data_IF_503750859818
#
_entry.id   IF_503750859818
#
_cell.length_a   1.000
_cell.length_b   1.000
_cell.length_c   1.000
_cell.angle_alpha   90.00
_cell.angle_beta   90.00
_cell.angle_gamma   90.00
#
_symmetry.space_group_name_H-M   'P 1'
#
loop_
_entity.id
_entity.type
_entity.pdbx_description
1 polymer ?
#
# COMPACT_ATOMS: atom_id res chain seq x y z
N UNK A 1 -7.04 -5.32 -22.30
CA UNK A 1 -5.24 -5.77 -22.39
C UNK A 1 -5.33 -5.85 -20.56
N UNK A 2 -6.13 -7.15 -20.13
CA UNK A 2 -5.76 -7.65 -18.52
C UNK A 2 -4.58 -7.43 -18.40
N UNK A 3 -3.58 -6.53 -17.59
CA UNK A 3 -2.17 -6.46 -16.81
C UNK A 3 -2.37 -7.38 -16.02
N UNK A 4 -1.38 -8.52 -16.20
CA UNK A 4 -1.41 -9.81 -15.48
C UNK A 4 -0.78 -9.52 -13.93
N UNK A 5 -1.53 -9.80 -13.06
CA UNK A 5 -1.03 -10.11 -11.68
C UNK A 5 -0.28 -10.55 -11.17
N UNK A 6 0.59 -10.65 -10.49
CA UNK A 6 2.06 -10.77 -9.82
C UNK A 6 2.07 -11.43 -8.43
N UNK A 7 2.33 -12.51 -8.00
CA UNK A 7 2.76 -12.94 -6.52
C UNK A 7 4.41 -12.48 -6.00
N UNK A 8 4.98 -11.48 -5.13
CA UNK A 8 6.16 -11.84 -4.74
C UNK A 8 6.24 -11.85 -3.49
N UNK A 9 7.14 -12.39 -3.09
CA UNK A 9 7.66 -12.73 -1.66
C UNK A 9 8.75 -12.84 -1.61
N UNK A 10 9.17 -12.34 -0.38
CA UNK A 10 10.87 -12.36 -0.01
C UNK A 10 12.11 -13.40 -0.62
N UNK A 11 12.91 -12.83 -1.36
CA UNK A 11 13.42 -12.14 -0.92
C UNK A 11 13.06 -10.86 -2.51
N UNK A 12 12.30 -11.40 -3.18
CA UNK A 12 11.66 -10.85 -4.85
C UNK A 12 10.72 -9.58 -4.59
N UNK A 13 10.71 -8.86 -5.29
CA UNK A 13 10.14 -7.46 -5.15
C UNK A 13 9.30 -7.53 -6.56
N UNK A 14 8.66 -6.72 -6.69
CA UNK A 14 7.31 -6.60 -7.97
C UNK A 14 8.36 -5.22 -8.70
N UNK A 15 9.25 -6.16 -9.78
CA UNK A 15 9.58 -5.21 -10.55
C UNK A 15 8.76 -3.75 -11.30
N UNK A 16 7.77 -4.02 -11.34
CA UNK A 16 6.59 -2.62 -12.16
C UNK A 16 6.58 -1.41 -11.08
N UNK A 17 7.02 -1.63 -10.40
CA UNK A 17 6.96 -0.11 -9.54
C UNK A 17 8.44 0.35 -8.68
N UNK A 18 8.29 1.11 -9.10
CA UNK A 18 9.78 2.13 -8.90
C UNK A 18 9.78 2.17 -7.05
N UNK A 19 8.39 1.53 -6.25
CA UNK A 19 9.42 1.23 -4.98
C UNK A 19 9.18 -0.31 -4.79
N UNK A 20 10.14 -0.28 -3.39
CA UNK A 20 9.87 -1.82 -3.17
C UNK A 20 8.20 -2.72 -2.51
N UNK A 21 7.99 -2.75 -3.73
CA UNK A 21 6.35 -3.90 -3.26
C UNK A 21 6.71 -5.26 -3.52
N UNK A 22 5.58 -5.74 -2.36
CA UNK A 22 5.18 -7.28 -2.31
C UNK A 22 3.90 -7.19 -2.29
N UNK A 23 2.97 -8.32 -2.34
CA UNK A 23 1.88 -8.78 -2.36
C UNK A 23 1.45 -10.21 -3.21
N UNK A 24 0.35 -10.64 -2.65
CA UNK A 24 -0.37 -11.61 -3.55
C UNK A 24 -1.38 -11.32 -4.25
N UNK A 25 -1.18 -11.85 -5.79
CA UNK A 25 -1.93 -11.77 -7.10
C UNK A 25 -2.12 -10.22 -7.22
N UNK A 26 -0.63 -9.31 -7.09
CA UNK A 26 -1.64 -7.79 -7.20
C UNK A 26 -1.45 -7.13 -8.26
N UNK A 27 -2.32 -6.97 -8.71
CA UNK A 27 -2.46 -6.31 -10.27
C UNK A 27 -1.72 -4.97 -10.69
N UNK A 28 -1.74 -4.35 -12.05
CA UNK A 28 -0.97 -3.18 -12.38
C UNK A 28 -1.75 -1.70 -11.00
N UNK A 29 -2.60 -1.85 -10.81
CA UNK A 29 -2.58 -0.55 -9.46
C UNK A 29 -2.78 -1.14 -8.29
N UNK A 30 -1.63 -1.76 -7.62
CA UNK A 30 -1.85 -2.73 -6.02
C UNK A 30 -3.04 -3.34 -5.11
N UNK A 31 -4.14 -3.68 -6.46
CA UNK A 31 -5.15 -4.34 -6.26
C UNK A 31 -4.86 -6.03 -5.96
N UNK A 32 -5.15 -6.49 -4.33
CA UNK A 32 -4.59 -7.67 -4.48
C UNK A 32 -5.57 -9.10 -4.79
N UNK A 33 -5.08 -10.08 -4.09
CA UNK A 33 -6.43 -11.16 -3.66
C UNK A 33 -7.37 -10.83 -2.92
N UNK A 34 -6.87 -10.64 -1.77
CA UNK A 34 -7.83 -9.69 -0.71
C UNK A 34 -8.82 -8.41 -0.67
N UNK A 35 -8.24 -7.86 -1.23
CA UNK A 35 -8.94 -6.86 -1.66
C UNK A 35 -8.80 -6.04 -2.75
N UNK A 36 -9.57 -5.85 -4.10
CA UNK A 36 -9.55 -6.08 -4.95
C UNK A 36 -11.30 -5.34 -6.14
N UNK A 37 -11.52 -4.33 -4.85
CA UNK A 37 -12.67 -3.85 -5.24
C UNK A 37 -11.77 -2.50 -6.46
N UNK A 38 -12.77 -1.65 -6.95
CA UNK A 38 -12.29 -0.84 -7.82
C UNK A 38 -11.26 0.29 -6.94
N UNK A 39 -11.74 0.43 -5.63
CA UNK A 39 -10.82 1.45 -5.11
C UNK A 39 -9.97 1.48 -4.27
N UNK A 40 -9.43 0.24 -4.32
CA UNK A 40 -8.44 -0.88 -3.58
C UNK A 40 -7.20 -0.24 -4.14
N UNK A 41 -6.97 0.59 -4.50
CA UNK A 41 -5.38 1.21 -5.62
C UNK A 41 -4.98 1.58 -4.33
N UNK A 42 -4.29 1.57 -3.36
CA UNK A 42 -3.20 2.01 -2.67
C UNK A 42 -2.58 0.72 -1.89
N UNK A 43 -1.25 1.18 -2.03
CA UNK A 43 -0.12 0.01 -0.75
C UNK A 43 0.61 0.85 -0.07
N UNK A 44 0.72 0.11 1.34
CA UNK A 44 0.67 1.05 2.54
C UNK A 44 2.47 0.66 2.87
N UNK A 45 3.16 1.12 3.08
CA UNK A 45 4.63 0.90 3.74
C UNK A 45 4.80 0.56 5.19
N UNK A 46 5.61 -0.45 5.31
CA UNK A 46 5.64 -0.99 6.84
C UNK A 46 7.18 -1.02 7.03
N UNK A 47 7.15 -0.53 8.39
CA UNK A 47 8.26 0.17 9.23
C UNK A 47 9.37 -0.65 9.34
N UNK A 48 9.25 -2.10 9.06
CA UNK A 48 9.97 -3.81 9.64
C UNK A 48 11.25 -3.81 8.41
N UNK A 49 10.47 -3.45 7.14
CA UNK A 49 11.69 -3.53 5.97
C UNK A 49 11.14 -2.66 4.89
N UNK A 50 10.37 -1.29 4.98
CA UNK A 50 10.42 -0.52 3.91
C UNK A 50 9.87 -0.80 3.03
N UNK A 51 8.77 -2.11 2.91
CA UNK A 51 8.62 -2.29 1.77
C UNK A 51 6.90 -2.17 1.56
N UNK A 52 6.27 -1.84 0.45
CA UNK A 52 5.31 -1.40 0.07
C UNK A 52 4.53 -2.83 0.10
N UNK A 53 3.01 -2.74 0.90
CA UNK A 53 1.91 -3.92 0.42
C UNK A 53 0.49 -3.77 0.00
N UNK A 54 0.27 -4.19 -0.54
CA UNK A 54 -1.19 -3.07 -1.05
C UNK A 54 -2.42 -3.40 0.19
N UNK A 55 -1.70 -4.37 1.37
CA UNK A 55 -2.45 -4.58 2.75
C UNK A 55 -1.56 -5.24 3.61
N UNK A 56 -1.98 -5.31 4.80
CA UNK A 56 -2.02 -5.97 5.68
C UNK A 56 -1.34 -7.96 5.59
N UNK A 57 -2.45 -8.05 5.24
CA UNK A 57 -2.52 -9.22 4.59
C UNK A 57 -1.83 -10.36 4.13
N UNK A 58 -1.40 -8.73 2.87
CA UNK A 58 -0.42 -9.27 2.06
C UNK A 58 1.43 -9.20 2.35
N UNK A 59 1.40 -8.26 3.32
CA UNK A 59 2.48 -8.12 3.97
C UNK A 59 2.74 -9.38 5.00
N UNK A 60 2.21 -9.90 5.67
CA UNK A 60 2.06 -11.25 6.84
C UNK A 60 2.55 -12.56 5.98
N UNK A 61 1.55 -12.67 4.46
CA UNK A 61 1.84 -13.73 3.70
C UNK A 61 3.44 -13.63 3.08
N UNK A 62 3.81 -12.46 3.06
CA UNK A 62 4.87 -12.32 1.86
C UNK A 62 6.28 -12.06 2.51
N UNK A 63 6.17 -11.55 3.69
CA UNK A 63 7.95 -10.99 4.64
C UNK A 63 7.80 -12.36 5.48
N UNK A 64 8.68 -12.41 6.25
CA UNK A 64 9.69 -13.49 6.65
C UNK A 64 9.41 -13.18 8.29
N UNK A 65 9.32 -11.63 8.59
CA UNK A 65 9.11 -10.98 9.81
C UNK A 65 7.50 -10.37 10.03
N UNK A 66 7.33 -10.03 11.68
CA UNK A 66 5.95 -9.64 11.92
C UNK A 66 5.79 -8.28 11.57
N UNK A 67 4.90 -7.55 10.67
CA UNK A 67 4.45 -6.28 10.59
C UNK A 67 5.33 -5.36 11.76
N UNK A 68 5.26 -4.42 11.28
CA UNK A 68 5.80 -3.20 12.32
C UNK A 68 4.86 -1.50 11.88
N UNK A 69 3.80 -1.18 11.94
CA UNK A 69 3.20 0.25 11.79
C UNK A 69 4.19 0.83 11.23
N UNK A 70 3.64 2.19 10.73
CA UNK A 70 4.68 3.40 10.48
C UNK A 70 4.85 3.81 11.69
N UNK A 71 5.47 4.56 12.46
CA UNK A 71 5.93 5.29 13.42
C UNK A 71 4.97 7.00 13.00
N UNK A 72 4.72 7.61 14.09
CA UNK A 72 4.52 9.00 14.21
C UNK A 72 5.98 9.96 13.78
N UNK A 73 6.90 9.36 14.07
CA UNK A 73 7.98 9.83 13.84
C UNK A 73 8.53 9.97 12.68
N UNK A 74 8.30 9.31 11.42
CA UNK A 74 8.33 9.20 10.38
C UNK A 74 7.18 9.61 9.31
N UNK A 75 6.30 10.47 9.75
CA UNK A 75 4.90 10.54 9.34
C UNK A 75 5.08 11.91 8.20
N UNK A 76 6.31 12.52 8.30
CA UNK A 76 6.90 13.25 6.95
C UNK A 76 7.37 12.76 6.06
N UNK A 77 7.89 10.68 6.31
CA UNK A 77 8.02 10.24 5.27
C UNK A 77 6.77 9.70 4.30
N UNK A 78 7.28 9.76 2.94
CA UNK A 78 6.33 8.98 2.22
C UNK A 78 5.86 7.22 2.78
N UNK A 79 4.80 7.07 2.53
CA UNK A 79 4.35 5.93 3.36
C UNK A 79 3.13 5.12 2.36
N UNK A 80 2.44 5.63 2.01
CA UNK A 80 1.65 5.14 1.06
C UNK A 80 1.51 5.29 -0.40
N UNK A 81 1.21 4.71 -1.52
CA UNK A 81 1.51 4.28 -2.64
C UNK A 81 0.29 4.53 -3.68
N UNK A 82 -0.26 5.37 -4.37
CA UNK A 82 -1.31 5.29 -5.35
C UNK A 82 -0.80 4.38 -6.32
N UNK A 83 -1.62 2.93 -6.43
CA UNK A 83 -1.42 2.81 -7.98
C UNK A 83 -1.84 2.65 -9.05
N UNK A 84 -2.78 3.75 -9.15
CA UNK A 84 -3.29 4.68 -10.55
C UNK A 84 -2.33 5.66 -11.12
N UNK A 85 -1.57 6.39 -10.49
CA UNK A 85 -0.31 7.49 -10.79
C UNK A 85 1.05 7.34 -10.01
N UNK A 86 1.00 6.09 -9.52
CA UNK A 86 2.13 5.75 -8.79
C UNK A 86 2.96 6.88 -7.90
N UNK A 87 1.98 7.60 -7.77
CA UNK A 87 2.89 9.18 -6.62
C UNK A 87 2.17 8.41 -5.48
N UNK A 88 3.62 8.52 -4.59
CA UNK A 88 3.50 8.46 -3.41
C UNK A 88 3.37 9.57 -2.54
N UNK A 89 2.59 9.39 -1.33
CA UNK A 89 2.47 10.55 -0.41
C UNK A 89 2.93 9.79 1.34
N UNK A 90 2.66 11.11 2.21
CA UNK A 90 2.33 10.56 3.59
C UNK A 90 1.09 9.98 3.86
N UNK A 91 1.09 9.37 5.17
CA UNK A 91 0.26 9.28 6.00
C UNK A 91 -0.61 10.36 6.56
N UNK A 92 -0.25 11.26 6.48
CA UNK A 92 -0.92 12.39 7.10
C UNK A 92 -1.83 13.32 5.45
N UNK A 93 -1.11 13.28 4.42
CA UNK A 93 -1.76 13.53 3.32
C UNK A 93 -2.60 12.81 2.85
N UNK A 94 -2.19 11.36 3.41
CA UNK A 94 -3.52 10.79 2.72
C UNK A 94 -4.60 10.39 3.32
N UNK A 95 -4.54 10.49 4.73
CA UNK A 95 -5.54 10.74 5.37
C UNK A 95 -6.55 12.07 5.36
N UNK A 96 -5.84 12.76 4.58
CA UNK A 96 -6.32 14.13 4.96
C UNK A 96 -7.08 14.61 3.46
N UNK A 97 -6.89 13.72 2.31
CA UNK A 97 -7.19 13.48 0.98
C UNK A 97 -8.92 13.36 0.55
N UNK A 98 -9.73 13.15 1.89
CA UNK A 98 -11.03 13.21 1.13
C UNK A 98 -11.19 11.83 0.19
N UNK A 99 -10.64 10.58 0.67
CA UNK A 99 -10.85 9.45 -0.04
C UNK A 99 -10.21 9.84 -1.55
N UNK A 100 -9.75 10.85 -2.16
CA UNK A 100 -9.05 10.73 -3.17
C UNK A 100 -7.69 10.81 -3.45
N UNK A 101 -6.80 10.03 -3.93
CA UNK A 101 -5.62 10.41 -5.26
C UNK A 101 -5.53 11.98 -5.22
N UNK A 102 -4.56 12.70 -4.21
CA UNK A 102 -4.31 14.16 -4.15
C UNK A 102 -3.72 14.82 -5.60
N UNK A 103 -3.01 14.12 -6.41
CA UNK A 103 -2.30 14.11 -7.74
C UNK A 103 -3.37 13.77 -8.84
N UNK A 104 -4.06 12.58 -8.80
CA UNK A 104 -4.81 11.75 -9.95
C UNK A 104 -6.12 11.68 -9.76
N UNK A 105 -6.68 12.49 -8.43
CA UNK A 105 -8.22 12.36 -8.04
C UNK A 105 -8.86 10.54 -8.37
N UNK A 106 -7.63 9.28 -8.62
CA UNK A 106 -8.49 8.64 -8.23
C UNK A 106 -8.85 7.64 -7.03
N UNK A 107 -10.26 7.16 -6.95
CA UNK A 107 -10.71 7.55 -5.58
C UNK A 107 -10.22 6.04 -4.88
N UNK A 108 -9.95 6.51 -3.35
CA UNK A 108 -9.22 5.10 -2.90
C UNK A 108 -10.25 4.74 -1.59
N UNK A 109 -10.24 3.57 -1.37
CA UNK A 109 -11.61 2.59 -0.58
C UNK A 109 -11.31 3.59 0.80
N UNK A 110 -12.77 4.20 1.22
CA UNK A 110 -12.94 4.84 2.71
C UNK A 110 -12.80 3.63 3.77
N UNK A 111 -13.32 2.75 3.77
CA UNK A 111 -13.19 1.46 4.29
C UNK A 111 -11.64 1.22 4.87
N UNK A 112 -10.75 1.45 4.15
CA UNK A 112 -9.39 1.06 4.53
C UNK A 112 -8.89 2.08 6.24
N UNK A 113 -9.21 3.09 6.50
CA UNK A 113 -9.70 3.43 7.51
C UNK A 113 -10.00 2.70 8.61
N UNK A 114 -10.67 2.08 8.58
CA UNK A 114 -11.43 0.34 9.67
C UNK A 114 -9.33 -0.01 9.94
N UNK A 115 -8.86 -0.47 9.05
CA UNK A 115 -7.76 -0.92 9.31
C UNK A 115 -6.67 -0.25 9.49
N UNK A 116 -6.89 1.12 9.72
CA UNK A 116 -5.60 2.23 10.19
C UNK A 116 -4.33 1.22 11.15
N UNK A 117 -4.87 0.87 11.83
CA UNK A 117 -3.63 0.05 13.13
C UNK A 117 -3.64 -0.52 12.63
N UNK A 118 -3.69 -0.94 11.44
CA UNK A 118 -2.55 -2.31 11.22
C UNK A 118 -1.23 -1.62 10.23
N UNK A 119 -1.47 0.27 9.71
CA UNK A 119 -0.77 0.58 9.09
C UNK A 119 -0.02 1.67 9.61
N UNK A 120 -0.60 2.55 10.29
CA UNK A 120 0.66 3.69 11.26
C UNK A 120 -0.08 3.69 12.63
N UNK A 121 0.82 4.21 13.49
CA UNK A 121 0.51 5.00 14.32
C UNK A 121 -1.17 5.85 14.54
N UNK A 122 -1.66 5.88 15.34
CA UNK A 122 -2.57 6.86 15.65
C UNK A 122 -1.91 7.68 15.15
N UNK A 123 -2.83 9.36 14.13
CA UNK A 123 -2.31 10.31 14.44
C UNK A 123 -3.06 11.67 14.95
#
# INVERSE_FOLDING_TARGET
MTTARRTTRTPVLDDRFAVSLRGLDVDAETRCVHYHGPTDVVALRFACCDTFAPCHRCHDATADHPAEVWPRARFDEPSVLCGVCRATMTWPAYRAADHACPVCKAAFNPGCSAHAHHYAEAG
#
